data_IF_242404146590
#
_entry.id   IF_242404146590
#
_cell.length_a   1.000
_cell.length_b   1.000
_cell.length_c   1.000
_cell.angle_alpha   90.00
_cell.angle_beta   90.00
_cell.angle_gamma   90.00
#
_symmetry.space_group_name_H-M   'P 1'
#
loop_
_entity.id
_entity.type
_entity.pdbx_description
1 polymer ?
#
# COMPACT_ATOMS: atom_id res chain seq x y z
N UNK A 1 9.00 15.49 7.64
CA UNK A 1 8.31 14.83 7.22
C UNK A 1 7.44 14.84 6.07
N UNK A 2 7.28 14.01 5.02
CA UNK A 2 6.79 14.26 3.99
C UNK A 2 5.65 13.43 3.29
N UNK A 3 4.41 14.24 3.38
CA UNK A 3 3.01 13.58 3.12
C UNK A 3 2.48 14.17 2.01
N UNK A 4 1.73 13.13 1.31
CA UNK A 4 1.18 13.34 -0.49
C UNK A 4 -0.36 13.08 -0.27
N UNK A 5 -0.28 13.91 -0.93
CA UNK A 5 -2.50 14.21 -0.72
C UNK A 5 -2.64 12.78 -2.42
N UNK A 6 -4.00 11.83 -2.12
CA UNK A 6 -4.31 11.46 -3.17
C UNK A 6 -5.83 11.33 -3.36
N UNK A 7 -6.69 11.21 -4.11
CA UNK A 7 -7.99 11.23 -4.28
C UNK A 7 -8.49 10.07 -4.80
N UNK A 8 -9.29 9.33 -4.07
CA UNK A 8 -9.95 8.20 -4.53
C UNK A 8 -11.30 8.68 -4.43
N UNK A 9 -11.87 8.33 -5.15
CA UNK A 9 -13.54 8.27 -5.33
C UNK A 9 -14.40 9.75 -4.79
N UNK A 10 -13.51 10.62 -4.91
CA UNK A 10 -13.88 11.89 -4.30
C UNK A 10 -13.52 12.41 -3.00
N UNK A 11 -12.45 11.11 -2.83
CA UNK A 11 -12.18 11.59 -0.99
C UNK A 11 -10.70 11.97 -1.29
N UNK A 12 -10.29 12.90 -0.26
CA UNK A 12 -8.80 12.98 -0.36
C UNK A 12 -8.11 12.55 0.86
N UNK A 13 -7.56 11.54 0.71
CA UNK A 13 -6.63 10.77 2.05
C UNK A 13 -4.92 11.60 2.00
N UNK A 14 -4.55 11.98 2.73
CA UNK A 14 -2.93 12.10 3.35
C UNK A 14 -2.17 10.78 3.47
N UNK A 15 -0.98 11.07 2.84
CA UNK A 15 -0.17 9.54 2.68
C UNK A 15 1.22 10.30 4.05
N UNK A 16 1.52 9.49 4.59
CA UNK A 16 2.44 9.53 5.58
C UNK A 16 3.60 9.10 4.62
N UNK A 17 4.60 9.88 4.03
CA UNK A 17 6.11 9.28 3.35
C UNK A 17 7.60 9.42 4.18
N UNK A 18 7.08 8.09 5.09
CA UNK A 18 7.83 8.00 5.79
C UNK A 18 8.12 6.29 5.65
N UNK A 19 9.63 6.65 6.20
CA UNK A 19 10.55 4.85 6.53
C UNK A 19 9.78 3.90 6.24
N UNK A 20 8.73 4.14 7.75
CA UNK A 20 7.76 3.13 7.45
C UNK A 20 6.33 2.21 7.08
N UNK A 21 6.25 3.60 6.38
CA UNK A 21 5.33 3.66 5.42
C UNK A 21 5.92 3.23 4.00
N UNK A 22 6.99 3.25 3.54
CA UNK A 22 8.30 2.98 2.49
C UNK A 22 8.21 1.12 2.51
N UNK A 23 8.56 0.62 4.05
CA UNK A 23 8.88 -0.89 4.42
C UNK A 23 7.71 -1.43 4.36
N UNK A 24 6.61 -0.82 4.38
CA UNK A 24 5.16 -1.39 4.41
C UNK A 24 4.90 -1.51 2.71
N UNK A 25 5.06 -0.77 1.82
CA UNK A 25 4.84 -0.52 0.54
C UNK A 25 5.56 -1.29 0.03
N UNK A 26 6.32 -1.41 0.24
CA UNK A 26 7.97 -2.21 -0.82
C UNK A 26 7.42 -4.03 -0.59
N UNK A 27 7.42 -4.26 1.12
CA UNK A 27 6.78 -5.49 1.16
C UNK A 27 5.11 -5.95 0.46
N UNK A 28 4.28 -5.04 0.92
CA UNK A 28 2.82 -5.29 0.21
C UNK A 28 3.48 -5.66 -1.49
N UNK A 29 4.18 -5.13 -2.28
CA UNK A 29 4.34 -5.21 -4.07
C UNK A 29 5.47 -6.31 -3.76
N UNK A 30 6.03 -6.85 -2.51
CA UNK A 30 6.59 -8.10 -2.96
C UNK A 30 5.81 -9.25 -2.47
N UNK A 31 4.99 -9.11 -2.19
CA UNK A 31 3.71 -9.92 -2.00
C UNK A 31 2.79 -9.91 -2.53
N UNK A 32 2.64 -9.06 -3.30
CA UNK A 32 1.56 -9.42 -4.86
C UNK A 32 2.65 -9.90 -5.70
N UNK A 33 3.64 -9.67 -6.19
CA UNK A 33 4.33 -10.94 -6.94
C UNK A 33 4.64 -12.12 -6.03
N UNK A 34 4.92 -11.93 -5.31
CA UNK A 34 4.73 -13.57 -5.05
C UNK A 34 3.70 -14.25 -5.33
N UNK A 35 2.40 -13.67 -5.14
CA UNK A 35 0.83 -14.28 -5.65
C UNK A 35 0.79 -14.79 -6.48
N UNK A 36 1.61 -14.12 -7.54
CA UNK A 36 1.33 -14.04 -9.17
C UNK A 36 2.56 -15.42 -9.74
N UNK A 37 3.57 -15.57 -8.84
CA UNK A 37 4.53 -16.91 -9.00
C UNK A 37 4.27 -18.01 -8.48
N UNK A 38 3.79 -17.98 -7.27
CA UNK A 38 3.48 -19.36 -6.27
C UNK A 38 2.27 -19.44 -5.69
N UNK A 39 1.73 -20.21 -6.58
CA UNK A 39 -0.03 -20.49 -6.56
C UNK A 39 0.09 -21.42 -5.30
N UNK A 40 1.04 -22.32 -4.67
CA UNK A 40 0.93 -23.37 -3.84
C UNK A 40 1.28 -22.71 -2.28
N UNK A 41 1.44 -21.31 -2.21
CA UNK A 41 1.56 -20.57 -1.16
C UNK A 41 0.44 -19.22 -1.16
N UNK A 42 -0.65 -19.88 -2.17
CA UNK A 42 -1.40 -18.47 -2.48
C UNK A 42 -2.39 -17.76 -0.71
N UNK A 43 -2.95 -18.74 -0.12
CA UNK A 43 -3.63 -18.86 0.96
C UNK A 43 -2.62 -18.46 2.18
N UNK A 44 -1.25 -18.62 2.16
CA UNK A 44 -0.38 -17.84 3.33
C UNK A 44 0.26 -16.58 3.06
N UNK A 45 0.22 -15.93 1.42
CA UNK A 45 0.72 -14.77 0.87
C UNK A 45 -0.71 -14.32 0.67
N UNK A 46 -1.89 -14.18 0.65
CA UNK A 46 -3.21 -13.82 1.25
C UNK A 46 -3.48 -13.27 2.43
N UNK A 47 -2.99 -14.07 2.87
CA UNK A 47 -3.08 -13.70 4.44
C UNK A 47 -2.86 -12.50 4.86
N UNK A 48 -1.27 -12.32 4.74
CA UNK A 48 0.29 -11.33 4.82
C UNK A 48 -0.33 -10.47 3.92
N UNK A 49 -0.67 -10.49 2.94
CA UNK A 49 -1.03 -9.14 2.09
C UNK A 49 -2.78 -8.48 2.95
N UNK A 50 -3.29 -9.48 3.34
CA UNK A 50 -4.23 -8.56 4.34
C UNK A 50 -3.59 -7.61 5.57
N UNK A 51 -2.40 -8.73 6.11
CA UNK A 51 -2.27 -8.08 7.75
C UNK A 51 -1.15 -6.38 7.00
N UNK A 52 -0.41 -6.56 5.68
CA UNK A 52 0.36 -5.49 5.59
C UNK A 52 -0.19 -4.51 5.03
N UNK A 53 -1.79 -4.90 4.65
CA UNK A 53 -2.67 -3.22 3.92
C UNK A 53 -2.99 -3.21 4.79
N UNK A 54 -3.30 -4.00 6.40
CA UNK A 54 -4.25 -3.34 7.27
C UNK A 54 -3.06 -2.34 7.76
N UNK A 55 -2.21 -2.66 8.25
CA UNK A 55 -0.92 -2.29 8.87
C UNK A 55 -0.19 -0.95 8.09
N UNK A 56 -0.29 -0.73 6.89
CA UNK A 56 -0.37 0.20 6.04
C UNK A 56 -1.21 1.56 6.09
N UNK A 57 -2.70 1.18 6.05
CA UNK A 57 -3.19 1.58 5.90
C UNK A 57 -3.64 2.62 7.49
N UNK A 58 -3.60 2.08 8.36
CA UNK A 58 -3.27 2.40 9.78
C UNK A 58 -2.09 3.54 10.01
N UNK A 59 -1.60 3.50 9.89
CA UNK A 59 0.29 3.85 9.89
C UNK A 59 0.33 5.21 9.19
N UNK A 60 0.05 5.20 7.81
CA UNK A 60 0.35 6.05 6.62
C UNK A 60 -0.92 6.91 6.50
N UNK A 61 -1.98 6.29 6.63
CA UNK A 61 -3.19 6.84 5.71
C UNK A 61 -4.09 7.86 7.32
N UNK A 62 -4.62 9.12 6.82
CA UNK A 62 -5.29 9.95 7.16
C UNK A 62 -6.10 10.66 6.54
N UNK A 63 -7.70 10.91 6.53
CA UNK A 63 -7.89 10.04 7.86
C UNK A 63 -8.53 8.80 7.53
N UNK A 64 -8.95 7.97 8.08
CA UNK A 64 -9.18 6.52 8.08
C UNK A 64 -9.51 6.07 7.10
N UNK A 65 -9.11 5.03 5.89
CA UNK A 65 -9.35 4.83 4.26
C UNK A 65 -10.92 3.90 4.81
N UNK A 66 -11.86 4.35 3.92
CA UNK A 66 -12.75 3.79 3.28
C UNK A 66 -12.86 2.17 3.14
N UNK A 67 -13.78 1.33 3.60
CA UNK A 67 -13.37 0.00 2.27
C UNK A 67 -13.76 -0.16 1.17
N UNK A 68 -14.70 0.88 0.47
CA UNK A 68 -14.72 1.10 -0.89
C UNK A 68 -13.64 1.69 -1.24
N UNK A 69 -12.30 1.80 -0.67
CA UNK A 69 -11.72 3.10 -1.29
C UNK A 69 -10.45 2.40 -1.10
N UNK A 70 -10.38 1.01 -0.03
CA UNK A 70 -8.98 0.38 -0.39
C UNK A 70 -8.13 0.14 -1.31
N UNK A 71 -9.00 -0.02 -2.58
CA UNK A 71 -8.44 -0.95 -3.60
C UNK A 71 -7.55 0.21 -4.34
N UNK A 72 -8.23 1.59 -4.31
CA UNK A 72 -7.61 2.34 -4.89
C UNK A 72 -6.40 3.46 -4.56
N UNK A 73 -6.73 2.91 -3.11
CA UNK A 73 -5.35 3.78 -2.16
C UNK A 73 -4.75 2.89 -2.26
N UNK A 74 -4.57 1.28 -1.91
CA UNK A 74 -3.04 0.87 -1.86
C UNK A 74 -2.65 1.02 -3.43
N UNK A 75 -3.07 1.06 -4.61
CA UNK A 75 -2.70 1.05 -5.91
C UNK A 75 -2.48 2.47 -5.75
N UNK A 76 -2.36 3.59 -5.96
CA UNK A 76 -1.97 4.70 -5.44
C UNK A 76 -0.91 4.66 -4.91
N UNK A 77 -1.03 4.24 -3.39
CA UNK A 77 0.47 4.08 -3.07
C UNK A 77 1.63 3.58 -3.50
N UNK A 78 1.07 2.53 -4.42
CA UNK A 78 2.25 1.92 -4.74
C UNK A 78 2.56 2.55 -5.94
N UNK A 79 1.83 3.17 -6.29
CA UNK A 79 2.41 3.63 -7.78
C UNK A 79 3.53 4.46 -7.35
N UNK A 80 2.99 5.84 -6.31
CA UNK A 80 4.07 6.52 -5.68
C UNK A 80 5.31 6.24 -5.35
N UNK A 81 5.26 4.70 -4.81
CA UNK A 81 6.63 3.98 -4.60
C UNK A 81 7.48 3.52 -4.99
N UNK A 82 6.67 3.24 -6.06
CA UNK A 82 7.09 2.72 -7.75
C UNK A 82 8.14 3.81 -8.24
N UNK A 83 7.42 4.70 -8.61
CA UNK A 83 7.80 5.76 -9.08
C UNK A 83 9.38 6.46 -8.19
N UNK A 84 9.21 6.52 -6.83
CA UNK A 84 10.24 6.63 -6.36
C UNK A 84 11.67 5.58 -6.27
N UNK A 85 11.38 4.51 -6.07
CA UNK A 85 11.95 3.74 -6.60
C UNK A 85 13.19 3.46 -7.84
N UNK A 86 12.47 3.90 -9.12
CA UNK A 86 12.75 3.72 -10.39
C UNK A 86 13.68 4.53 -10.65
N UNK A 87 13.72 6.23 -9.57
CA UNK A 87 14.58 7.42 -9.59
C UNK A 87 15.82 7.07 -9.36
N UNK A 88 16.60 6.97 -10.15
CA UNK A 88 18.12 7.25 -9.61
C UNK A 88 19.02 8.25 -10.14
#
# INVERSE_FOLDING_TARGET
MITEKIKVNDRTYNVNMNEQTQIYAMRLRRLYQQSYTDMDSFDEVSSEISTTVNNLLKHALYPEVKEDDMDGVIQQVLKMFEKSSQRK
#
